data_IF_585158751362
#
_entry.id   IF_585158751362
#
_cell.length_a   1.000
_cell.length_b   1.000
_cell.length_c   1.000
_cell.angle_alpha   90.00
_cell.angle_beta   90.00
_cell.angle_gamma   90.00
#
_symmetry.space_group_name_H-M   'P 1'
#
loop_
_entity.id
_entity.type
_entity.pdbx_description
1 polymer ?
#
# COMPACT_ATOMS: atom_id res chain seq x y z
N UNK A 1 -16.46 -20.03 12.11
CA UNK A 1 -15.22 -19.95 11.20
C UNK A 1 -14.01 -21.54 11.17
N UNK A 2 -13.58 -21.53 10.50
CA UNK A 2 -13.02 -22.81 10.67
C UNK A 2 -11.59 -22.78 11.29
N UNK A 3 -11.55 -24.08 12.21
CA UNK A 3 -10.45 -24.06 12.94
C UNK A 3 -9.04 -23.87 12.04
N UNK A 4 -8.26 -23.45 12.71
CA UNK A 4 -6.41 -23.47 11.89
C UNK A 4 -6.28 -24.69 11.94
N UNK A 5 -6.81 -25.68 12.89
CA UNK A 5 -6.40 -27.35 12.28
C UNK A 5 -7.06 -27.26 11.05
N UNK A 6 -8.63 -27.11 10.74
CA UNK A 6 -9.08 -27.44 9.60
C UNK A 6 -8.94 -26.48 8.18
N UNK A 7 -8.32 -25.89 8.62
CA UNK A 7 -7.68 -25.08 7.08
C UNK A 7 -6.85 -25.67 6.98
N UNK A 8 -5.84 -25.65 7.77
CA UNK A 8 -4.05 -26.44 7.66
C UNK A 8 -4.34 -28.10 6.55
N UNK A 9 -5.58 -28.83 7.01
CA UNK A 9 -6.27 -29.99 6.89
C UNK A 9 -6.71 -29.48 5.05
N UNK A 10 -7.46 -28.82 5.25
CA UNK A 10 -7.97 -28.11 3.39
C UNK A 10 -6.78 -28.02 2.35
N UNK A 11 -5.90 -27.29 2.99
CA UNK A 11 -4.70 -26.56 2.27
C UNK A 11 -3.79 -28.32 1.76
N UNK A 12 -3.38 -29.20 3.13
CA UNK A 12 -2.98 -30.40 2.42
C UNK A 12 -3.21 -31.48 1.44
N UNK A 13 -5.18 -31.51 1.33
CA UNK A 13 -5.76 -31.74 0.18
C UNK A 13 -5.67 -31.26 -0.97
N UNK A 14 -5.85 -29.52 -1.07
CA UNK A 14 -5.39 -28.69 -1.99
C UNK A 14 -4.38 -29.20 -2.67
N UNK A 15 -3.12 -29.27 -2.41
CA UNK A 15 -1.50 -29.60 -2.46
C UNK A 15 -1.93 -30.76 -3.02
N UNK A 16 -2.66 -32.33 -2.44
CA UNK A 16 -2.95 -33.69 -3.47
C UNK A 16 -3.39 -33.37 -4.87
N UNK A 17 -4.95 -32.54 -4.64
CA UNK A 17 -5.37 -32.43 -5.89
C UNK A 17 -4.10 -31.51 -6.78
N UNK A 18 -3.44 -30.71 -6.34
CA UNK A 18 -2.62 -29.78 -7.42
C UNK A 18 -1.89 -30.70 -7.95
N UNK A 19 -1.66 -31.79 -7.11
CA UNK A 19 -0.57 -32.85 -8.15
C UNK A 19 -1.10 -33.70 -9.56
N UNK A 20 -2.40 -33.40 -9.75
CA UNK A 20 -3.24 -33.79 -11.16
C UNK A 20 -2.94 -32.68 -11.84
N UNK A 21 -2.87 -31.41 -11.72
CA UNK A 21 -2.59 -29.83 -12.48
C UNK A 21 -1.58 -30.87 -13.67
N UNK A 22 -1.67 -30.29 -14.59
CA UNK A 22 -0.63 -30.41 -16.02
C UNK A 22 0.56 -28.93 -15.89
N UNK A 23 -0.68 -27.65 -15.57
CA UNK A 23 0.25 -26.48 -15.89
C UNK A 23 0.64 -25.75 -14.74
N UNK A 24 1.87 -26.60 -13.81
CA UNK A 24 1.49 -25.93 -12.47
C UNK A 24 2.52 -25.10 -12.67
N UNK A 25 3.20 -24.13 -13.59
CA UNK A 25 3.86 -23.14 -13.61
C UNK A 25 2.91 -21.71 -13.79
N UNK A 26 1.49 -21.99 -14.63
CA UNK A 26 0.59 -21.44 -14.79
C UNK A 26 -0.44 -20.95 -13.22
N UNK A 27 -0.44 -22.07 -12.56
CA UNK A 27 -0.44 -22.37 -11.31
C UNK A 27 -0.08 -21.34 -10.44
N UNK A 28 1.34 -21.35 -10.76
CA UNK A 28 2.39 -20.45 -9.62
C UNK A 28 2.31 -19.07 -9.63
N UNK A 29 2.30 -18.32 -11.13
CA UNK A 29 1.99 -17.46 -11.62
C UNK A 29 0.82 -16.80 -11.13
N UNK A 30 -0.53 -17.11 -11.11
CA UNK A 30 -1.92 -16.87 -10.69
C UNK A 30 -0.91 -16.68 -9.16
N UNK A 31 -0.90 -17.85 -8.68
CA UNK A 31 -1.03 -17.70 -6.83
C UNK A 31 0.26 -16.69 -6.19
N UNK A 32 1.53 -17.04 -6.92
CA UNK A 32 2.49 -15.70 -6.81
C UNK A 32 1.62 -14.09 -6.61
N UNK A 33 0.70 -13.87 -7.27
CA UNK A 33 0.42 -12.78 -7.76
C UNK A 33 -0.87 -12.30 -6.45
N UNK A 34 -1.71 -13.34 -6.19
CA UNK A 34 -2.50 -13.22 -4.83
C UNK A 34 -1.82 -13.41 -3.64
N UNK A 35 -0.66 -14.12 -3.09
CA UNK A 35 0.17 -14.13 -2.46
C UNK A 35 0.42 -12.71 -1.98
N UNK A 36 0.95 -12.06 -2.93
CA UNK A 36 1.82 -10.57 -2.97
C UNK A 36 0.47 -9.60 -2.81
N UNK A 37 -0.96 -9.79 -2.76
CA UNK A 37 -1.67 -8.87 -2.44
C UNK A 37 -2.44 -9.57 -1.10
N UNK A 38 -2.27 -10.43 -0.90
CA UNK A 38 -2.29 -10.98 0.77
C UNK A 38 -1.38 -9.85 1.42
N UNK A 39 -0.19 -10.44 1.19
CA UNK A 39 1.04 -9.80 2.15
C UNK A 39 0.89 -8.48 2.39
N UNK A 40 0.88 -7.89 1.17
CA UNK A 40 1.17 -6.12 1.18
C UNK A 40 0.13 -5.61 1.55
N UNK A 41 -1.51 -6.29 1.93
CA UNK A 41 -2.83 -5.48 2.82
C UNK A 41 -2.99 -5.57 3.65
N UNK A 42 -1.75 -6.77 4.42
CA UNK A 42 -2.19 -6.58 5.78
C UNK A 42 -3.52 -7.06 6.56
N UNK A 43 -4.53 -7.90 5.74
CA UNK A 43 -5.78 -7.96 6.46
C UNK A 43 -5.13 -9.44 6.43
N UNK A 44 -5.46 -9.73 8.38
CA UNK A 44 -5.46 -10.87 9.05
C UNK A 44 -5.15 -11.95 8.23
N UNK A 45 -4.12 -12.19 7.68
CA UNK A 45 -3.16 -13.51 7.56
C UNK A 45 -3.17 -14.25 8.52
N UNK A 46 -3.34 -15.59 8.39
CA UNK A 46 -2.90 -16.84 9.04
C UNK A 46 -1.10 -16.63 8.37
N UNK A 47 -0.06 -16.08 8.54
CA UNK A 47 1.08 -16.14 8.56
C UNK A 47 1.47 -17.51 8.60
N UNK A 48 0.88 -18.55 9.31
CA UNK A 48 1.42 -19.84 9.60
C UNK A 48 0.72 -20.58 8.96
N UNK A 49 -0.45 -20.51 7.85
CA UNK A 49 -1.19 -21.33 7.00
C UNK A 49 -0.84 -20.66 6.07
N UNK A 50 -0.24 -19.77 5.20
CA UNK A 50 0.79 -19.38 4.21
C UNK A 50 1.89 -20.16 4.09
N UNK A 51 2.91 -19.70 5.11
CA UNK A 51 4.45 -20.91 5.23
C UNK A 51 4.16 -22.31 5.16
N UNK A 52 3.13 -22.97 5.88
CA UNK A 52 2.35 -24.11 5.78
C UNK A 52 1.88 -24.78 3.88
N UNK A 53 1.05 -23.89 3.51
CA UNK A 53 1.01 -24.40 2.25
C UNK A 53 2.54 -24.08 1.37
N UNK A 54 3.37 -23.27 1.27
CA UNK A 54 4.50 -22.86 0.10
C UNK A 54 5.04 -23.74 0.88
N UNK A 55 5.19 -24.20 2.33
CA UNK A 55 6.34 -26.02 2.69
C UNK A 55 5.41 -27.43 1.82
N UNK A 56 4.07 -27.05 2.12
CA UNK A 56 3.65 -28.23 1.34
C UNK A 56 4.06 -28.44 -0.35
N UNK A 57 3.74 -27.35 -0.96
CA UNK A 57 3.93 -27.04 -2.07
C UNK A 57 5.25 -27.63 -2.47
N UNK A 58 6.45 -26.79 -1.68
CA UNK A 58 7.98 -27.53 -1.76
C UNK A 58 8.15 -28.91 -1.53
N UNK A 59 7.60 -29.44 -1.05
CA UNK A 59 8.23 -31.18 -0.42
C UNK A 59 6.86 -31.58 -2.24
N UNK A 60 5.76 -31.59 -3.00
CA UNK A 60 5.56 -31.99 -3.95
C UNK A 60 6.62 -31.54 -5.14
N UNK A 61 7.16 -30.23 -5.19
CA UNK A 61 7.62 -29.27 -6.63
C UNK A 61 8.93 -29.11 -6.59
N UNK A 62 9.39 -29.31 -5.30
CA UNK A 62 10.87 -29.09 -4.82
C UNK A 62 10.84 -27.54 -4.83
N UNK A 63 11.97 -26.62 -4.27
CA UNK A 63 12.48 -25.62 -3.73
C UNK A 63 12.62 -24.77 -4.88
N UNK A 64 12.95 -25.36 -6.33
CA UNK A 64 13.36 -24.41 -7.30
C UNK A 64 11.88 -23.79 -7.73
N UNK A 65 10.80 -24.77 -7.27
CA UNK A 65 9.32 -24.06 -7.58
C UNK A 65 8.65 -23.29 -7.03
N UNK A 66 8.90 -23.35 -5.60
CA UNK A 66 9.06 -22.13 -4.17
C UNK A 66 9.40 -21.18 -4.10
N UNK A 67 10.61 -21.10 -4.65
CA UNK A 67 11.97 -20.28 -4.44
C UNK A 67 11.22 -18.90 -4.62
N UNK A 68 10.60 -18.73 -5.30
CA UNK A 68 10.30 -16.33 -5.46
C UNK A 68 9.11 -16.82 -4.07
N UNK A 69 8.19 -17.74 -4.03
CA UNK A 69 7.17 -17.37 -2.23
C UNK A 69 7.58 -17.53 -1.54
N UNK A 70 8.80 -18.03 -0.93
CA UNK A 70 10.02 -18.54 0.21
C UNK A 70 10.43 -16.84 0.29
N UNK A 71 10.84 -16.01 -1.18
CA UNK A 71 11.32 -15.02 -1.22
C UNK A 71 10.51 -13.87 -0.34
N UNK A 72 9.12 -13.84 -1.32
CA UNK A 72 8.45 -12.96 -0.74
C UNK A 72 8.28 -12.85 1.15
N UNK A 73 7.84 -14.20 1.62
CA UNK A 73 7.54 -14.31 2.76
C UNK A 73 8.54 -14.03 3.65
N UNK A 74 10.12 -14.36 3.73
CA UNK A 74 11.12 -13.67 4.19
C UNK A 74 10.82 -12.49 3.95
N UNK A 75 10.76 -11.99 2.65
CA UNK A 75 10.93 -10.13 2.65
C UNK A 75 9.79 -9.47 3.66
N UNK A 76 9.03 -10.07 3.77
CA UNK A 76 7.61 -9.59 4.94
C UNK A 76 8.69 -9.91 6.38
N UNK A 77 9.25 -10.87 6.95
CA UNK A 77 10.03 -11.08 8.24
C UNK A 77 11.08 -9.79 8.16
N UNK A 78 11.73 -9.62 6.92
CA UNK A 78 13.01 -8.60 7.29
C UNK A 78 12.43 -7.48 7.18
N UNK A 79 11.23 -7.23 6.61
CA UNK A 79 10.31 -5.61 6.37
C UNK A 79 10.02 -5.44 8.00
N UNK A 80 9.48 -6.23 8.68
CA UNK A 80 9.43 -6.04 10.53
C UNK A 80 10.03 -5.65 11.15
N UNK A 81 11.16 -6.42 10.51
CA UNK A 81 12.62 -6.20 11.46
C UNK A 81 13.50 -4.63 11.22
N UNK A 82 13.39 -4.17 9.58
CA UNK A 82 13.64 -3.02 9.30
C UNK A 82 12.96 -2.03 10.32
N UNK A 83 11.60 -2.03 10.23
CA UNK A 83 10.18 -0.64 11.08
C UNK A 83 11.55 -0.48 12.28
N UNK A 84 11.35 -1.88 12.86
CA UNK A 84 11.58 -1.70 14.30
C UNK A 84 13.13 -1.29 14.52
N UNK A 85 14.13 -1.24 13.67
CA UNK A 85 14.91 -0.96 13.70
C UNK A 85 15.44 0.56 12.88
N UNK A 86 14.28 0.93 11.91
CA UNK A 86 14.31 2.74 11.85
C UNK A 86 13.67 3.50 12.49
N UNK A 87 12.49 2.47 13.70
CA UNK A 87 11.96 3.09 14.60
C UNK A 87 13.31 3.69 15.98
N UNK A 88 13.86 2.83 16.10
CA UNK A 88 15.16 2.82 17.03
C UNK A 88 16.30 3.92 16.60
N UNK A 89 16.42 3.73 15.15
CA UNK A 89 17.76 4.82 14.31
C UNK A 89 17.17 6.31 14.47
N UNK A 90 15.53 6.57 14.22
CA UNK A 90 15.23 7.82 14.98
C UNK A 90 15.10 8.08 16.17
N UNK A 91 14.73 7.50 16.89
CA UNK A 91 14.58 7.71 18.04
C UNK A 91 16.15 8.14 18.94
N UNK A 92 17.45 7.74 18.52
CA UNK A 92 18.55 7.25 18.36
C UNK A 92 19.35 9.04 18.12
N UNK A 93 18.79 9.14 17.12
CA UNK A 93 19.00 10.51 16.53
C UNK A 93 18.08 11.43 16.69
N UNK A 94 17.09 11.46 17.64
CA UNK A 94 16.01 12.77 18.26
C UNK A 94 15.68 13.32 17.09
N UNK A 95 15.12 12.41 15.62
CA UNK A 95 14.40 12.69 14.85
C UNK A 95 13.01 12.73 15.17
N UNK A 96 12.05 13.28 14.46
CA UNK A 96 10.77 12.94 14.91
C UNK A 96 10.16 13.03 13.66
N UNK A 97 8.99 12.01 13.20
CA UNK A 97 8.37 11.84 12.33
C UNK A 97 6.79 12.76 12.43
N UNK A 98 5.89 13.24 11.77
CA UNK A 98 4.70 13.76 12.05
C UNK A 98 3.75 13.12 12.14
N UNK A 99 4.16 11.71 11.55
CA UNK A 99 3.83 10.09 11.55
C UNK A 99 3.78 8.93 11.63
N UNK A 100 2.86 8.23 11.26
CA UNK A 100 3.72 6.86 12.17
C UNK A 100 4.00 6.31 10.72
N UNK A 101 5.42 5.61 10.42
CA UNK A 101 5.73 5.20 8.78
C UNK A 101 6.28 3.88 9.13
N UNK A 102 5.84 3.22 8.85
CA UNK A 102 5.58 1.53 8.16
C UNK A 102 5.80 1.27 6.70
N UNK A 103 7.40 1.40 6.72
CA UNK A 103 8.14 0.38 5.22
C UNK A 103 8.07 -1.04 5.29
N UNK A 104 7.41 -1.31 3.94
CA UNK A 104 7.89 -2.77 3.44
C UNK A 104 9.13 -3.00 2.16
N UNK A 105 9.96 -3.57 2.54
CA UNK A 105 11.11 -3.52 1.54
C UNK A 105 10.66 -5.03 1.37
N UNK A 106 11.19 -5.03 -0.43
CA UNK A 106 10.88 -6.24 -1.10
C UNK A 106 11.78 -6.31 -2.14
N UNK A 107 12.36 -7.32 -2.08
CA UNK A 107 13.37 -7.62 -2.97
C UNK A 107 13.56 -7.75 -4.71
N UNK A 108 13.72 -7.47 -5.27
CA UNK A 108 13.47 -7.38 -7.04
C UNK A 108 13.56 -8.96 -7.48
N UNK A 109 12.74 -9.08 -8.23
CA UNK A 109 12.72 -10.54 -8.94
C UNK A 109 11.83 -11.81 -7.91
N UNK A 110 11.43 -11.46 -6.83
CA UNK A 110 10.49 -12.28 -6.40
C UNK A 110 9.49 -12.18 -6.84
N UNK A 111 9.29 -10.75 -6.18
CA UNK A 111 7.63 -9.98 -6.34
C UNK A 111 6.90 -10.36 -7.51
N UNK A 112 5.65 -10.03 -7.81
CA UNK A 112 5.10 -10.00 -9.27
C UNK A 112 5.43 -8.36 -9.66
N UNK A 113 5.44 -8.46 -11.06
CA UNK A 113 5.45 -6.94 -11.62
C UNK A 113 4.50 -6.13 -11.08
N UNK A 114 4.43 -5.21 -10.21
CA UNK A 114 3.60 -4.74 -9.47
C UNK A 114 3.69 -3.25 -9.97
N UNK A 115 2.71 -2.49 -10.64
CA UNK A 115 2.46 -1.13 -11.33
C UNK A 115 3.65 -0.16 -10.69
N UNK A 116 4.17 0.80 -11.36
CA UNK A 116 5.30 1.59 -11.15
C UNK A 116 4.04 3.46 -11.41
N UNK A 117 3.33 3.50 -9.65
CA UNK A 117 2.93 4.81 -10.52
C UNK A 117 4.21 6.03 -9.66
N UNK A 118 4.33 6.66 -10.96
CA UNK A 118 5.44 7.63 -10.68
C UNK A 118 4.17 8.95 -11.02
N UNK A 119 4.59 9.13 -9.30
CA UNK A 119 3.80 10.56 -8.37
C UNK A 119 5.16 11.20 -7.68
N UNK A 120 4.47 12.25 -7.55
CA UNK A 120 5.19 13.40 -6.82
C UNK A 120 4.88 13.39 -5.54
N UNK A 121 5.37 13.18 -4.31
CA UNK A 121 4.89 13.31 -3.11
C UNK A 121 4.98 14.56 -2.64
N UNK A 122 3.33 15.08 -1.82
CA UNK A 122 4.06 16.19 -0.71
C UNK A 122 4.66 16.30 -0.41
N UNK A 123 5.39 17.60 0.61
CA UNK A 123 6.36 17.46 1.26
C UNK A 123 6.32 16.89 2.77
N UNK A 124 4.97 16.83 3.38
CA UNK A 124 4.61 16.03 4.55
C UNK A 124 5.05 14.55 4.41
N UNK A 125 4.72 13.90 3.41
CA UNK A 125 5.29 12.69 3.17
C UNK A 125 6.31 12.43 3.03
N UNK A 126 7.23 13.23 2.48
CA UNK A 126 8.51 13.01 1.75
C UNK A 126 9.56 13.10 3.07
N UNK A 127 9.58 13.57 4.42
CA UNK A 127 10.09 13.34 5.49
C UNK A 127 10.30 11.95 5.61
N UNK A 128 9.30 11.08 5.94
CA UNK A 128 9.50 9.89 6.16
C UNK A 128 10.38 9.28 5.24
N UNK A 129 10.02 9.37 3.70
CA UNK A 129 10.51 8.79 3.02
C UNK A 129 12.35 9.19 2.74
N UNK A 130 12.61 10.20 2.83
CA UNK A 130 14.19 10.57 3.03
C UNK A 130 14.72 10.17 4.32
N UNK A 131 13.97 9.99 5.43
CA UNK A 131 14.44 9.43 6.50
C UNK A 131 15.15 8.04 6.69
N UNK A 132 14.23 7.37 5.93
CA UNK A 132 14.15 6.00 5.82
C UNK A 132 15.16 5.80 4.44
N UNK A 133 15.09 6.37 3.62
CA UNK A 133 16.66 6.36 2.70
C UNK A 133 18.01 6.48 3.15
N UNK A 134 17.79 7.74 4.28
CA UNK A 134 18.97 7.56 5.01
C UNK A 134 19.33 6.63 6.18
N UNK A 135 18.35 5.88 6.31
CA UNK A 135 18.95 4.79 6.97
C UNK A 135 18.78 3.69 6.45
N UNK A 136 18.70 3.40 5.33
CA UNK A 136 18.46 2.71 4.68
C UNK A 136 19.93 2.38 3.95
N UNK A 137 20.42 3.39 3.11
CA UNK A 137 21.68 3.58 3.08
C UNK A 137 22.97 3.52 3.83
N UNK A 138 22.78 4.04 4.80
CA UNK A 138 23.56 3.77 5.94
C UNK A 138 24.22 2.03 6.52
N UNK A 139 23.20 1.64 6.21
CA UNK A 139 23.01 -0.26 6.12
C UNK A 139 23.63 -0.66 4.68
N UNK A 140 23.35 -0.39 4.04
CA UNK A 140 22.91 -0.88 2.51
C UNK A 140 24.21 0.00 1.42
N UNK A 141 25.07 0.41 1.56
CA UNK A 141 25.62 0.98 0.37
C UNK A 141 25.78 1.44 -0.72
N UNK A 142 25.58 -0.53 -1.40
CA UNK A 142 25.47 -0.32 -2.65
C UNK A 142 24.12 -0.86 -3.18
N UNK A 143 23.17 -0.76 -2.01
CA UNK A 143 21.68 -1.24 -2.82
C UNK A 143 20.51 0.36 -2.99
N UNK A 144 19.86 0.64 -4.07
CA UNK A 144 19.18 1.86 -4.03
C UNK A 144 17.47 1.21 -3.59
N UNK A 145 17.05 2.35 -3.13
CA UNK A 145 15.49 1.66 -3.48
C UNK A 145 14.79 2.40 -4.14
N UNK A 146 13.82 1.77 -4.71
CA UNK A 146 12.96 1.76 -5.61
C UNK A 146 11.43 1.92 -5.27
N UNK A 147 10.64 3.05 -4.83
CA UNK A 147 9.51 3.22 -4.08
C UNK A 147 8.18 2.57 -4.87
N UNK A 148 7.39 2.25 -4.57
CA UNK A 148 6.20 1.42 -5.22
C UNK A 148 5.15 2.32 -4.38
N UNK A 149 4.92 3.25 -4.46
CA UNK A 149 3.92 4.47 -3.52
C UNK A 149 2.10 3.06 -4.41
N UNK A 150 2.01 2.76 -5.60
CA UNK A 150 0.72 1.88 -6.01
C UNK A 150 0.38 1.15 -5.09
N UNK A 151 1.25 0.43 -4.15
CA UNK A 151 0.73 0.17 -2.69
C UNK A 151 0.21 0.43 -1.71
N UNK A 152 1.05 1.12 -1.53
CA UNK A 152 1.42 2.54 -0.23
C UNK A 152 -0.23 2.77 0.12
N UNK A 153 -0.95 2.68 1.34
CA UNK A 153 -2.43 2.68 2.32
C UNK A 153 -1.97 3.43 3.16
N UNK A 154 -2.20 4.57 3.43
CA UNK A 154 -2.48 5.54 4.48
C UNK A 154 -4.00 5.62 5.26
N UNK A 155 -3.80 6.31 6.51
CA UNK A 155 -4.79 6.83 7.39
C UNK A 155 -4.35 8.05 7.50
N UNK A 156 -5.63 8.46 7.23
CA UNK A 156 -5.73 10.23 7.01
C UNK A 156 -6.67 10.53 7.85
N UNK A 157 -6.79 11.18 9.32
CA UNK A 157 -7.61 11.91 10.26
C UNK A 157 -7.74 12.98 9.33
N UNK A 158 -9.71 13.72 9.22
CA UNK A 158 -9.86 15.08 8.58
C UNK A 158 -10.93 15.24 9.14
N UNK A 159 -10.77 16.69 9.97
CA UNK A 159 -11.87 17.89 10.63
C UNK A 159 -12.87 18.38 9.61
N UNK A 160 -14.02 18.00 9.91
CA UNK A 160 -14.88 18.87 9.11
C UNK A 160 -15.70 20.13 10.04
N UNK A 161 -15.22 21.44 9.50
CA UNK A 161 -15.41 22.55 10.37
C UNK A 161 -16.84 22.92 10.27
N UNK A 162 -18.08 22.43 9.87
CA UNK A 162 -19.31 22.64 9.48
C UNK A 162 -19.96 21.56 10.52
N UNK A 163 -19.59 20.37 11.13
CA UNK A 163 -20.00 19.35 11.57
C UNK A 163 -19.01 19.26 13.06
N UNK A 164 -18.51 19.72 13.18
CA UNK A 164 -17.17 19.49 14.31
C UNK A 164 -16.65 17.85 14.27
N UNK A 165 -17.04 17.22 13.00
CA UNK A 165 -16.39 15.65 13.39
C UNK A 165 -15.20 15.52 12.84
N UNK A 166 -14.45 14.62 13.19
CA UNK A 166 -13.35 14.46 12.86
C UNK A 166 -13.73 12.82 12.36
N UNK A 167 -13.45 12.48 11.10
CA UNK A 167 -13.46 11.46 10.26
C UNK A 167 -11.95 11.15 9.85
N UNK A 168 -11.74 9.58 10.13
CA UNK A 168 -10.90 8.67 10.08
C UNK A 168 -10.75 7.96 8.26
N UNK A 169 -9.94 8.12 7.28
CA UNK A 169 -10.15 7.56 6.29
C UNK A 169 -8.89 6.70 5.82
N UNK A 170 -8.92 5.56 5.44
CA UNK A 170 -7.89 4.73 4.50
C UNK A 170 -8.09 4.82 3.13
N UNK A 171 -6.80 5.18 2.89
CA UNK A 171 -6.93 5.69 1.60
C UNK A 171 -5.63 5.42 0.59
N UNK A 172 -5.84 5.18 -0.59
CA UNK A 172 -4.42 5.13 -1.43
C UNK A 172 -3.40 5.83 -1.20
N UNK A 173 -2.22 5.55 -1.39
CA UNK A 173 -1.30 7.15 -1.57
C UNK A 173 -1.49 7.91 -2.48
N UNK A 174 -2.12 7.81 -3.41
CA UNK A 174 -2.61 8.86 -4.67
C UNK A 174 -3.66 9.71 -4.33
N UNK A 175 -4.46 8.51 -2.86
CA UNK A 175 -5.41 9.58 -2.72
C UNK A 175 -5.09 10.44 -1.90
N UNK A 176 -4.44 10.09 -1.00
CA UNK A 176 -3.87 10.85 -0.09
C UNK A 176 -3.24 12.50 -0.16
N UNK A 177 -2.00 12.06 -1.24
CA UNK A 177 -1.81 12.98 -1.84
C UNK A 177 -2.51 13.89 -2.82
N UNK A 178 -3.83 13.57 -2.67
CA UNK A 178 -4.99 14.80 -3.36
C UNK A 178 -5.62 15.40 -2.62
N UNK A 179 -5.81 14.76 -1.21
CA UNK A 179 -6.52 15.10 -0.21
C UNK A 179 -5.78 16.34 0.42
N UNK A 180 -4.62 15.93 0.53
CA UNK A 180 -3.14 16.84 1.42
C UNK A 180 -3.02 18.03 0.34
N UNK A 181 -3.49 18.38 -0.83
CA UNK A 181 -3.30 19.89 -1.65
C UNK A 181 -4.55 20.62 -1.29
N UNK A 182 -5.80 19.54 -0.78
CA UNK A 182 -6.65 20.90 -0.25
C UNK A 182 -6.63 21.44 1.26
N UNK A 183 -5.70 21.11 1.64
CA UNK A 183 -5.17 21.82 2.82
C UNK A 183 -4.46 23.38 3.05
N UNK A 184 -3.93 23.81 1.62
CA UNK A 184 -3.45 24.34 1.10
C UNK A 184 -4.94 25.64 -0.20
N UNK A 185 -5.10 24.77 -0.77
CA UNK A 185 -6.17 25.12 -1.77
C UNK A 185 -7.89 24.64 -1.53
N UNK A 186 -8.62 25.75 -1.60
CA UNK A 186 -9.89 25.30 -1.52
C UNK A 186 -10.70 24.29 -2.66
N UNK A 187 -9.81 25.09 -4.06
CA UNK A 187 -10.51 24.17 -5.32
C UNK A 187 -9.72 24.35 -6.16
N UNK A 188 -9.00 23.12 -6.86
CA UNK A 188 -8.67 23.04 -8.40
C UNK A 188 -8.74 22.51 -9.15
N UNK A 189 -8.45 22.82 -10.39
CA UNK A 189 -8.46 21.68 -11.37
C UNK A 189 -8.05 20.61 -11.55
N UNK A 190 -8.34 19.54 -12.36
CA UNK A 190 -7.85 18.10 -12.60
C UNK A 190 -6.32 18.81 -13.52
N UNK A 191 -6.46 19.37 -14.19
CA UNK A 191 -5.09 19.55 -14.82
C UNK A 191 -3.95 20.26 -14.18
N UNK A 192 -4.35 20.82 -13.29
CA UNK A 192 -3.69 21.37 -11.93
C UNK A 192 -3.29 20.52 -10.90
N UNK A 193 -3.62 19.41 -10.44
CA UNK A 193 -3.56 18.43 -9.66
C UNK A 193 -2.58 17.17 -10.49
N UNK A 194 -2.84 16.79 -11.45
CA UNK A 194 -1.93 16.06 -12.61
C UNK A 194 -0.67 17.01 -13.03
N UNK A 195 -0.64 18.10 -12.82
CA UNK A 195 0.96 18.52 -13.27
C UNK A 195 1.81 19.14 -11.96
N UNK A 196 0.78 19.08 -10.29
CA UNK A 196 1.07 19.23 -9.16
C UNK A 196 2.31 17.64 -8.94
N UNK A 197 1.30 17.10 -9.18
CA UNK A 197 1.92 15.41 -8.56
C UNK A 197 2.06 14.97 -9.69
N UNK A 198 2.50 15.11 -10.78
CA UNK A 198 3.18 14.55 -12.14
C UNK A 198 2.60 13.15 -12.31
N UNK A 199 1.01 12.67 -11.51
CA UNK A 199 0.91 11.39 -12.14
C UNK A 199 -0.31 11.26 -13.75
N UNK A 200 -0.32 9.87 -13.77
CA UNK A 200 -1.10 9.77 -15.46
C UNK A 200 -2.48 10.26 -14.99
N UNK A 201 -2.93 10.82 -15.90
CA UNK A 201 -4.69 11.70 -16.07
C UNK A 201 -5.41 10.00 -15.73
N UNK A 202 -5.26 9.22 -16.28
CA UNK A 202 -6.17 8.19 -15.84
C UNK A 202 -6.44 7.30 -14.79
N UNK A 203 -4.97 7.05 -14.25
CA UNK A 203 -5.28 6.54 -12.61
C UNK A 203 -5.87 7.60 -11.65
N UNK A 204 -5.57 8.86 -11.88
CA UNK A 204 -6.14 10.31 -11.01
C UNK A 204 -7.42 10.33 -11.20
N UNK A 205 -8.12 9.84 -12.28
CA UNK A 205 -10.01 9.70 -12.57
C UNK A 205 -10.09 8.85 -11.94
N UNK A 206 -9.77 7.43 -11.84
CA UNK A 206 -10.08 6.52 -11.16
C UNK A 206 -10.01 5.98 -9.76
N UNK A 207 -8.43 7.14 -9.26
CA UNK A 207 -8.87 7.40 -7.51
C UNK A 207 -9.50 8.12 -7.24
N UNK A 208 -9.60 9.63 -7.69
CA UNK A 208 -10.98 10.52 -7.70
C UNK A 208 -12.55 10.21 -7.44
N UNK A 209 -12.67 9.27 -8.08
CA UNK A 209 -14.30 8.40 -8.48
C UNK A 209 -14.96 8.04 -7.32
N UNK A 210 -14.01 7.42 -6.01
CA UNK A 210 -14.51 7.34 -4.45
C UNK A 210 -14.41 8.47 -3.60
N UNK A 211 -13.43 9.43 -3.98
CA UNK A 211 -13.55 10.75 -3.09
C UNK A 211 -15.01 11.76 -3.25
N UNK A 212 -15.20 11.33 -4.51
CA UNK A 212 -16.72 11.91 -4.93
C UNK A 212 -17.56 11.22 -5.17
N UNK A 213 -18.07 9.90 -4.56
CA UNK A 213 -18.86 9.40 -4.24
C UNK A 213 -20.34 9.87 -3.92
N UNK A 214 -21.40 9.92 -3.81
CA UNK A 214 -22.64 10.29 -3.46
C UNK A 214 -22.88 10.04 -1.67
N UNK A 215 -22.34 8.82 -1.65
CA UNK A 215 -22.53 8.46 -0.32
C UNK A 215 -21.53 8.91 0.86
N UNK A 216 -20.50 9.01 0.34
CA UNK A 216 -19.36 10.30 1.65
C UNK A 216 -18.82 11.04 0.18
N UNK A 217 -19.49 11.97 0.00
CA UNK A 217 -18.82 13.20 -1.27
C UNK A 217 -17.71 13.65 -0.14
N UNK A 218 -16.29 13.33 -0.39
CA UNK A 218 -15.25 14.27 0.40
C UNK A 218 -15.06 15.69 -0.56
N UNK A 219 -15.13 15.06 -2.09
CA UNK A 219 -14.83 16.18 -2.76
C UNK A 219 -16.37 16.47 -3.86
N UNK A 220 -16.79 17.69 -4.38
CA UNK A 220 -17.42 17.83 -5.16
C UNK A 220 -16.42 18.24 -6.52
N UNK A 221 -17.60 17.90 -7.43
CA UNK A 221 -16.84 17.89 -8.82
C UNK A 221 -18.09 19.13 -9.14
N UNK A 222 -17.49 19.61 -10.29
CA UNK A 222 -18.08 20.86 -11.08
C UNK A 222 -17.43 20.64 -12.65
N UNK A 223 -18.33 20.41 -14.00
CA UNK A 223 -19.90 20.04 -13.41
C UNK A 223 -20.04 18.89 -12.99
N UNK A 224 -21.01 18.21 -11.98
CA UNK A 224 -21.47 16.87 -11.82
C UNK A 224 -21.30 15.95 -12.33
N UNK A 225 -21.04 15.51 -14.33
CA UNK A 225 -21.55 14.91 -15.04
C UNK A 225 -19.61 14.58 -15.56
N UNK A 226 -19.42 13.39 -16.24
CA UNK A 226 -18.12 13.23 -16.90
C UNK A 226 -17.04 13.35 -15.99
N UNK A 227 -16.12 13.01 -16.33
CA UNK A 227 -14.55 13.30 -15.84
C UNK A 227 -13.86 13.88 -17.15
N UNK A 228 -13.55 15.48 -17.39
CA UNK A 228 -12.98 16.07 -18.06
C UNK A 228 -12.04 16.93 -17.27
N UNK A 229 -10.43 17.36 -18.28
CA UNK A 229 -9.30 17.68 -17.40
C UNK A 229 -9.58 18.93 -16.88
N UNK A 230 -10.59 19.96 -17.52
CA UNK A 230 -10.68 21.05 -17.19
C UNK A 230 -11.83 21.22 -15.97
N UNK A 231 -12.40 19.97 -15.60
CA UNK A 231 -13.49 19.95 -14.21
C UNK A 231 -12.64 20.79 -13.05
N UNK A 232 -13.67 21.31 -12.92
CA UNK A 232 -12.87 21.74 -10.95
C UNK A 232 -13.23 20.68 -9.98
N UNK A 233 -12.38 20.52 -9.20
CA UNK A 233 -13.09 19.93 -7.90
C UNK A 233 -12.95 20.98 -6.70
N UNK A 234 -14.07 20.99 -5.85
CA UNK A 234 -13.91 21.63 -4.43
C UNK A 234 -14.16 20.96 -3.14
N UNK A 235 -13.65 21.01 -3.07
CA UNK A 235 -14.08 20.19 -0.78
C UNK A 235 -15.32 20.89 -0.61
N UNK A 236 -16.00 19.64 -0.14
CA UNK A 236 -17.49 19.36 0.09
C UNK A 236 -17.12 20.39 1.41
N UNK A 237 -16.60 20.44 2.50
CA UNK A 237 -17.03 21.32 3.44
C UNK A 237 -15.28 21.78 4.33
N UNK A 238 -15.25 23.14 4.73
CA UNK A 238 -14.35 23.73 5.05
C UNK A 238 -13.19 22.63 6.23
N UNK A 239 -11.96 23.00 5.55
CA UNK A 239 -11.33 21.47 6.09
C UNK A 239 -10.06 21.64 6.66
N UNK A 240 -9.37 20.83 7.31
CA UNK A 240 -8.04 20.41 7.94
C UNK A 240 -7.60 19.12 7.72
N UNK A 241 -6.87 17.90 7.35
CA UNK A 241 -6.57 17.19 7.22
C UNK A 241 -4.37 17.05 8.43
N UNK A 242 -5.11 15.85 8.80
CA UNK A 242 -3.71 15.32 9.50
C UNK A 242 -3.09 14.06 9.49
N UNK A 243 -2.23 13.62 9.60
CA UNK A 243 -2.19 12.11 10.01
C UNK A 243 -2.18 11.56 11.29
N UNK A 244 -2.86 10.57 11.72
CA UNK A 244 -2.94 9.90 12.75
C UNK A 244 -2.73 8.43 12.83
N UNK A 245 -2.26 7.87 13.45
CA UNK A 245 -2.21 6.64 13.89
C UNK A 245 -3.31 5.92 15.31
N UNK A 246 -4.16 5.38 14.50
CA UNK A 246 -4.22 3.42 15.55
C UNK A 246 -4.50 2.72 15.13
N UNK A 247 -3.11 1.76 15.81
CA UNK A 247 -3.48 0.38 15.59
C UNK A 247 -3.91 -0.50 16.70
N UNK A 248 -4.99 -1.52 15.85
CA UNK A 248 -5.59 -2.60 16.69
C UNK A 248 -5.15 -3.62 15.56
#
# INVERSE_FOLDING_TARGET
LLSESDLLSQLDQIVKVFAYVNDKDLFLEFYKKLLAKRLLTKKSINDHAEKHFVTKLKLRCGAQFTSKLEGMLKDMQRSTEHANKFERYIKDRRRELPYEFEPQILTSGFWPSIGNLRIRLPRSMMTGVDLFEEYFTSLHEKRKLCWLHDLGTLEIQGSFKETNKVVTFQVSTLQACILLIFNQIDSIRIADVIKMLECDPNQLKVQMKPLCSSQFPVLLKRPAKGYKTDDMFVFACCFFFFFFVDCQ
#
